data_IF_024630378096
#
_entry.id   IF_024630378096
#
_cell.length_a   1.000
_cell.length_b   1.000
_cell.length_c   1.000
_cell.angle_alpha   90.00
_cell.angle_beta   90.00
_cell.angle_gamma   90.00
#
_symmetry.space_group_name_H-M   'P 1'
#
loop_
_entity.id
_entity.type
_entity.pdbx_description
1 polymer ?
#
# COMPACT_ATOMS: atom_id res chain seq x y z
N UNK A 1 42.14 -39.70 -4.53
CA UNK A 1 41.79 -38.66 -4.37
C UNK A 1 40.78 -37.94 -5.15
N UNK A 2 39.80 -38.24 -4.97
CA UNK A 2 38.40 -38.02 -5.56
C UNK A 2 38.51 -36.25 -5.82
N UNK A 3 38.81 -35.70 -6.75
CA UNK A 3 38.50 -33.90 -6.90
C UNK A 3 37.15 -33.58 -6.48
N UNK A 4 37.10 -32.99 -5.52
CA UNK A 4 36.15 -31.86 -5.13
C UNK A 4 35.14 -30.83 -6.08
N UNK A 5 34.58 -31.26 -7.36
CA UNK A 5 34.01 -30.59 -8.19
C UNK A 5 33.02 -29.81 -7.50
N UNK A 6 33.17 -28.76 -7.06
CA UNK A 6 32.58 -27.65 -6.61
C UNK A 6 31.16 -27.79 -6.45
N UNK A 7 30.88 -28.10 -5.29
CA UNK A 7 29.12 -27.77 -5.10
C UNK A 7 29.19 -26.80 -5.03
N UNK A 8 28.32 -26.81 -6.62
CA UNK A 8 27.72 -24.65 -6.35
C UNK A 8 27.37 -24.65 -5.42
N UNK A 9 27.21 -24.11 -4.61
CA UNK A 9 25.90 -23.42 -3.04
C UNK A 9 24.96 -23.17 -3.80
N UNK A 10 23.86 -23.74 -4.24
CA UNK A 10 22.77 -23.73 -4.60
C UNK A 10 21.99 -23.12 -3.14
N UNK A 11 22.47 -22.48 -2.35
CA UNK A 11 21.90 -21.49 -1.48
C UNK A 11 21.40 -20.60 -1.91
N UNK A 12 20.46 -19.70 -0.99
CA UNK A 12 20.09 -18.39 -1.33
C UNK A 12 21.04 -17.31 -1.57
N UNK A 13 22.15 -17.35 -0.67
CA UNK A 13 23.24 -16.55 -0.58
C UNK A 13 23.82 -16.98 -1.93
N UNK A 14 24.42 -18.27 -2.04
CA UNK A 14 25.19 -18.23 -3.11
C UNK A 14 24.69 -17.96 -4.57
N UNK A 15 23.34 -18.57 -5.07
CA UNK A 15 22.76 -17.70 -6.11
C UNK A 15 22.70 -16.11 -6.08
N UNK A 16 22.67 -15.61 -5.07
CA UNK A 16 22.56 -14.12 -5.15
C UNK A 16 24.19 -13.45 -5.81
N UNK A 17 25.06 -14.51 -5.07
CA UNK A 17 26.73 -13.83 -5.38
C UNK A 17 26.82 -13.72 -7.21
N UNK A 18 26.38 -15.01 -8.11
CA UNK A 18 26.74 -15.98 -8.94
C UNK A 18 25.45 -14.80 -10.11
N UNK A 19 24.84 -14.02 -9.35
CA UNK A 19 23.74 -13.68 -10.38
C UNK A 19 24.08 -12.39 -10.91
N UNK A 20 23.87 -11.82 -12.16
CA UNK A 20 24.29 -10.65 -12.69
C UNK A 20 23.87 -9.44 -12.22
N UNK A 21 24.27 -8.27 -12.18
CA UNK A 21 24.08 -7.04 -11.92
C UNK A 21 22.40 -6.77 -12.18
N UNK A 22 22.08 -6.92 -13.16
CA UNK A 22 20.41 -6.37 -13.60
C UNK A 22 19.43 -7.44 -12.89
N UNK A 23 20.12 -8.77 -12.50
CA UNK A 23 18.80 -9.31 -11.95
C UNK A 23 19.26 -9.38 -10.12
N UNK A 24 20.88 -9.11 -9.63
CA UNK A 24 20.62 -8.13 -8.18
C UNK A 24 19.63 -7.26 -8.32
N UNK A 25 19.38 -6.38 -9.38
CA UNK A 25 19.28 -4.72 -8.79
C UNK A 25 17.15 -5.02 -8.60
N UNK A 26 16.71 -6.29 -10.13
CA UNK A 26 15.39 -6.85 -9.61
C UNK A 26 15.40 -7.34 -8.35
N UNK A 27 15.79 -8.43 -7.46
CA UNK A 27 15.87 -8.83 -6.53
C UNK A 27 15.74 -7.48 -5.00
N UNK A 28 16.78 -6.98 -5.31
CA UNK A 28 16.84 -5.87 -3.83
C UNK A 28 15.68 -5.21 -4.40
N UNK A 29 15.29 -4.47 -5.16
CA UNK A 29 13.90 -3.66 -5.78
C UNK A 29 12.72 -3.66 -5.40
N UNK A 30 12.63 -5.67 -5.81
CA UNK A 30 11.29 -6.29 -5.16
C UNK A 30 11.30 -6.40 -3.53
N UNK A 31 12.25 -6.50 -2.80
CA UNK A 31 12.29 -6.81 -1.40
C UNK A 31 12.35 -5.30 -0.85
N UNK A 32 12.66 -4.55 -1.32
CA UNK A 32 12.68 -3.04 -1.26
C UNK A 32 10.85 -2.95 -1.40
N UNK A 33 10.10 -2.97 -2.43
CA UNK A 33 8.55 -2.74 -2.59
C UNK A 33 7.97 -3.84 -1.13
N UNK A 34 8.12 -5.06 -0.94
CA UNK A 34 8.07 -5.54 0.07
C UNK A 34 7.79 -5.15 1.40
N UNK A 35 8.87 -4.20 1.96
CA UNK A 35 9.05 -3.46 2.91
C UNK A 35 8.14 -2.22 3.27
N UNK A 36 8.19 -1.84 1.79
CA UNK A 36 7.10 -0.37 1.79
C UNK A 36 6.03 -1.09 1.68
N UNK A 37 5.38 -2.16 1.65
CA UNK A 37 3.86 -3.10 1.66
C UNK A 37 3.65 -3.01 2.97
N UNK A 38 4.48 -3.95 3.64
CA UNK A 38 4.61 -3.80 5.16
C UNK A 38 4.35 -2.51 5.72
N UNK A 39 4.96 -1.39 5.28
CA UNK A 39 5.33 -0.21 6.18
C UNK A 39 4.06 0.29 5.83
N UNK A 40 2.97 0.44 4.76
CA UNK A 40 2.42 1.13 4.60
C UNK A 40 1.15 0.37 5.56
N UNK A 41 1.24 -0.90 5.32
CA UNK A 41 0.23 -1.99 6.09
C UNK A 41 -0.10 -1.94 7.60
N UNK A 42 0.79 -1.51 8.26
CA UNK A 42 0.89 -1.36 9.72
C UNK A 42 1.07 0.02 10.12
N UNK A 43 1.45 1.28 9.61
CA UNK A 43 1.28 2.26 9.79
C UNK A 43 -0.21 2.95 9.09
N UNK A 44 -0.74 2.64 8.29
CA UNK A 44 -2.08 3.18 7.83
C UNK A 44 -2.85 1.91 8.46
N UNK A 45 -2.89 0.91 9.20
CA UNK A 45 -3.72 -0.09 9.82
C UNK A 45 -4.21 0.49 11.37
N UNK A 46 -2.82 0.78 11.70
CA UNK A 46 -2.91 1.75 12.58
C UNK A 46 -3.52 2.88 12.80
N UNK A 47 -3.20 3.87 11.82
CA UNK A 47 -4.20 4.88 11.91
C UNK A 47 -5.51 5.13 11.97
N UNK A 48 -5.81 4.02 10.92
CA UNK A 48 -7.83 3.81 10.55
C UNK A 48 -8.34 2.97 11.63
N UNK A 49 -7.85 2.31 12.45
CA UNK A 49 -8.56 1.15 13.75
C UNK A 49 -8.10 2.69 14.55
N UNK A 50 -7.16 3.74 15.01
CA UNK A 50 -7.53 4.21 15.80
C UNK A 50 -8.45 5.37 15.37
N UNK A 51 -8.76 6.04 14.75
CA UNK A 51 -9.63 6.90 13.75
C UNK A 51 -11.21 6.37 13.80
N UNK A 52 -11.01 4.99 13.65
CA UNK A 52 -12.13 4.22 13.77
C UNK A 52 -12.84 4.34 15.26
N UNK A 53 -12.28 3.79 15.76
CA UNK A 53 -12.29 3.77 17.12
C UNK A 53 -12.92 5.00 17.85
N UNK A 54 -11.81 6.29 17.77
CA UNK A 54 -12.62 7.47 18.31
C UNK A 54 -14.05 7.46 17.63
N UNK A 55 -13.93 7.82 15.85
CA UNK A 55 -15.17 8.10 16.09
C UNK A 55 -16.08 7.49 16.14
N UNK A 56 -16.27 5.77 16.29
CA UNK A 56 -17.66 5.58 16.89
C UNK A 56 -17.76 5.53 18.65
N UNK A 57 -16.92 6.41 19.36
CA UNK A 57 -17.22 6.89 20.54
C UNK A 57 -17.75 8.04 20.42
N UNK A 58 -17.25 9.10 19.39
CA UNK A 58 -17.47 10.52 19.24
C UNK A 58 -19.44 9.76 18.74
N UNK A 59 -19.00 9.13 17.76
CA UNK A 59 -21.07 8.75 17.36
C UNK A 59 -22.09 8.17 18.47
N UNK A 60 -21.44 7.24 18.90
CA UNK A 60 -22.43 7.61 20.25
C UNK A 60 -22.65 8.38 21.29
N UNK A 61 -21.73 9.19 21.69
CA UNK A 61 -21.95 10.74 22.48
C UNK A 61 -22.40 11.09 21.45
N UNK A 62 -22.84 11.40 20.37
CA UNK A 62 -23.90 12.49 19.68
C UNK A 62 -25.11 11.66 19.60
N UNK A 63 -25.33 10.82 19.65
CA UNK A 63 -26.50 9.53 19.53
C UNK A 63 -27.65 10.29 20.79
N UNK A 64 -27.00 10.62 21.67
CA UNK A 64 -28.34 11.17 22.97
C UNK A 64 -28.39 12.76 22.88
N UNK A 65 -27.63 13.71 21.20
CA UNK A 65 -28.17 14.97 21.08
C UNK A 65 -29.42 14.90 20.59
N UNK A 66 -30.11 16.21 20.92
CA UNK A 66 -31.54 16.12 20.65
C UNK A 66 -32.00 17.78 19.63
N UNK A 67 -30.58 18.09 20.09
CA UNK A 67 -30.62 19.49 19.23
C UNK A 67 -29.25 19.89 18.41
N UNK A 68 -29.17 20.67 17.64
CA UNK A 68 -27.24 21.22 17.18
C UNK A 68 -26.74 22.07 17.99
N UNK A 69 -27.44 22.43 18.44
CA UNK A 69 -26.64 23.56 19.66
C UNK A 69 -26.20 22.31 21.09
N UNK A 70 -27.28 21.75 21.26
CA UNK A 70 -26.49 20.07 22.68
C UNK A 70 -25.42 19.61 21.81
N UNK A 71 -25.15 18.89 20.56
CA UNK A 71 -24.00 18.51 19.76
C UNK A 71 -23.18 18.97 19.69
N UNK A 72 -23.10 20.64 19.69
CA UNK A 72 -22.07 21.39 19.70
C UNK A 72 -21.12 21.18 21.24
N UNK A 73 -21.95 21.52 22.17
CA UNK A 73 -22.07 21.33 23.48
C UNK A 73 -21.12 20.08 23.79
N UNK A 74 -21.34 18.74 23.13
CA UNK A 74 -20.91 17.62 23.63
C UNK A 74 -19.79 17.34 22.25
N UNK A 75 -19.44 18.06 21.56
CA UNK A 75 -18.54 17.89 20.65
C UNK A 75 -17.39 19.05 20.74
N UNK A 76 -17.57 20.32 21.46
CA UNK A 76 -16.45 20.82 22.68
C UNK A 76 -15.61 20.31 23.27
N UNK A 77 -16.32 19.18 23.74
CA UNK A 77 -14.98 17.98 24.41
C UNK A 77 -14.67 17.12 23.67
N UNK A 78 -14.42 16.91 22.53
CA UNK A 78 -13.47 16.41 21.58
C UNK A 78 -12.36 16.83 21.08
N UNK A 79 -11.47 15.82 20.63
CA UNK A 79 -10.18 16.38 19.95
C UNK A 79 -10.20 17.60 19.31
N UNK A 80 -9.62 18.64 18.74
CA UNK A 80 -9.68 19.80 17.84
C UNK A 80 -9.51 19.06 16.30
N UNK A 81 -9.15 18.39 16.16
CA UNK A 81 -8.77 17.50 15.13
C UNK A 81 -10.18 16.51 14.24
N UNK A 82 -11.25 16.56 15.39
CA UNK A 82 -12.68 15.80 15.11
C UNK A 82 -12.59 16.17 13.75
N UNK A 83 -13.12 14.81 13.26
CA UNK A 83 -14.07 15.00 12.02
C UNK A 83 -15.51 15.53 12.53
N UNK A 84 -16.13 14.72 13.25
CA UNK A 84 -17.04 15.40 14.18
C UNK A 84 -17.64 16.63 14.47
N UNK A 85 -16.42 17.23 15.02
CA UNK A 85 -16.06 18.19 15.35
C UNK A 85 -16.68 19.74 14.42
N UNK A 86 -15.52 18.92 13.35
CA UNK A 86 -15.94 19.78 12.00
C UNK A 86 -16.94 19.83 11.47
N UNK A 87 -17.74 18.80 11.35
CA UNK A 87 -18.88 18.76 10.65
C UNK A 87 -20.04 19.40 11.27
N UNK A 88 -20.15 19.60 12.70
CA UNK A 88 -20.93 20.05 13.28
C UNK A 88 -20.69 21.66 13.54
N UNK A 89 -19.02 22.16 13.20
CA UNK A 89 -19.00 23.60 13.16
C UNK A 89 -18.91 24.10 11.68
N UNK A 90 -18.84 23.11 10.81
CA UNK A 90 -19.39 23.59 9.23
C UNK A 90 -21.16 23.62 9.33
N UNK A 91 -21.89 22.95 9.92
CA UNK A 91 -22.98 23.12 9.86
C UNK A 91 -23.60 24.68 10.46
N UNK A 92 -23.34 24.44 11.55
CA UNK A 92 -23.22 26.03 12.54
C UNK A 92 -22.91 27.34 11.59
N UNK A 93 -21.45 26.96 11.19
CA UNK A 93 -21.26 28.09 10.41
C UNK A 93 -21.96 28.45 9.49
N UNK A 94 -23.00 27.53 8.43
CA UNK A 94 -24.04 27.89 7.44
C UNK A 94 -25.11 28.68 8.11
N UNK A 95 -25.58 28.49 9.42
CA UNK A 95 -26.76 28.68 10.02
C UNK A 95 -26.62 30.33 10.29
N UNK A 96 -24.93 30.72 10.48
CA UNK A 96 -24.68 32.16 11.17
C UNK A 96 -24.37 33.08 9.46
N UNK A 97 -24.13 32.54 8.71
CA UNK A 97 -24.24 32.72 7.39
C UNK A 97 -24.88 33.06 6.51
N UNK A 98 -26.11 32.45 7.12
CA UNK A 98 -27.49 32.22 6.64
C UNK A 98 -28.27 33.05 7.51
N UNK A 99 -27.69 33.83 8.64
CA UNK A 99 -28.90 34.39 9.90
C UNK A 99 -29.43 36.01 9.00
N UNK A 100 -30.43 35.98 9.20
CA UNK A 100 -31.54 36.80 8.57
C UNK A 100 -32.24 36.18 7.15
N UNK A 101 -32.19 35.09 6.88
CA UNK A 101 -32.54 34.40 5.62
C UNK A 101 -33.87 33.82 5.70
N UNK A 102 -34.71 33.88 5.00
CA UNK A 102 -36.20 33.40 5.54
C UNK A 102 -35.86 31.98 4.73
N UNK A 103 -35.58 31.20 3.77
CA UNK A 103 -35.10 30.19 3.17
C UNK A 103 -34.52 28.85 3.83
N UNK A 104 -35.17 28.17 4.49
CA UNK A 104 -34.92 27.29 5.25
C UNK A 104 -34.25 26.06 4.00
N UNK A 105 -35.04 25.91 3.13
CA UNK A 105 -34.66 25.08 2.58
C UNK A 105 -33.11 24.86 1.64
N UNK A 106 -33.21 26.15 1.37
CA UNK A 106 -31.04 26.79 0.32
C UNK A 106 -30.71 26.39 1.83
N UNK A 107 -30.92 26.71 3.23
CA UNK A 107 -29.89 26.32 3.88
C UNK A 107 -29.18 24.86 4.49
N UNK A 108 -30.76 23.98 4.59
CA UNK A 108 -30.26 22.74 4.02
C UNK A 108 -29.64 21.81 3.11
N UNK A 109 -29.94 22.50 1.67
CA UNK A 109 -29.51 22.18 0.59
C UNK A 109 -28.15 22.29 0.98
N UNK A 110 -27.01 23.59 1.48
CA UNK A 110 -25.75 24.18 1.39
C UNK A 110 -25.47 23.17 2.60
N UNK A 111 -25.73 23.08 3.83
CA UNK A 111 -25.46 22.25 4.33
C UNK A 111 -25.14 21.01 4.56
N UNK A 112 -25.89 20.26 3.71
CA UNK A 112 -25.74 18.70 3.49
C UNK A 112 -24.70 18.61 2.48
N UNK A 113 -24.22 19.78 1.27
CA UNK A 113 -23.54 19.91 0.15
C UNK A 113 -22.17 19.90 0.95
N UNK A 114 -21.58 20.97 1.51
CA UNK A 114 -20.64 21.22 2.77
C UNK A 114 -20.70 19.88 3.09
N UNK A 115 -21.15 19.52 4.42
CA UNK A 115 -20.78 18.34 4.90
C UNK A 115 -20.83 16.79 4.07
N UNK A 116 -21.26 16.62 2.89
CA UNK A 116 -20.69 15.23 1.47
C UNK A 116 -19.88 15.96 1.10
N UNK A 117 -19.47 17.15 0.97
CA UNK A 117 -17.98 17.75 0.32
C UNK A 117 -17.33 17.15 1.31
N UNK A 118 -17.08 17.70 2.43
CA UNK A 118 -16.07 17.44 3.93
C UNK A 118 -15.36 15.61 3.69
N UNK A 119 -17.01 15.01 4.23
CA UNK A 119 -16.87 13.25 4.44
C UNK A 119 -15.98 12.85 2.87
N UNK A 120 -15.88 13.10 2.14
CA UNK A 120 -16.11 12.76 0.64
C UNK A 120 -14.40 13.34 0.74
N UNK A 121 -13.92 14.39 0.89
CA UNK A 121 -12.58 14.88 1.25
C UNK A 121 -11.76 14.17 1.90
N UNK A 122 -12.27 14.04 3.08
CA UNK A 122 -11.43 12.85 4.00
C UNK A 122 -11.46 11.50 4.12
N UNK A 123 -12.27 10.82 3.18
CA UNK A 123 -12.71 9.75 2.06
C UNK A 123 -11.32 9.88 1.31
N UNK A 124 -11.04 10.49 0.63
CA UNK A 124 -9.59 10.80 -0.19
C UNK A 124 -8.55 10.65 0.45
N UNK A 125 -8.31 11.36 1.12
CA UNK A 125 -7.34 11.40 2.20
C UNK A 125 -6.70 10.24 3.05
N UNK A 126 -7.89 9.64 3.10
CA UNK A 126 -7.69 7.98 3.69
C UNK A 126 -7.56 7.37 2.88
N UNK A 127 -7.75 7.12 2.05
CA UNK A 127 -7.41 6.58 0.15
C UNK A 127 -5.29 6.72 0.20
N UNK A 128 -4.60 7.55 0.47
CA UNK A 128 -3.56 8.11 0.29
C UNK A 128 -2.44 6.80 0.71
N UNK A 129 -1.58 5.96 -0.19
CA UNK A 129 -0.85 5.03 0.23
C UNK A 129 -1.28 4.02 -0.34
N UNK A 130 -2.59 3.91 -0.57
CA UNK A 130 -3.55 2.89 -1.27
C UNK A 130 -2.70 2.48 -2.83
N UNK A 131 -2.87 3.79 -3.81
CA UNK A 131 -1.98 3.51 -5.10
C UNK A 131 -0.59 3.21 -5.27
N UNK A 132 0.34 3.46 -3.91
CA UNK A 132 1.41 2.39 -4.09
C UNK A 132 1.18 0.72 -4.02
N UNK A 133 0.53 0.39 -2.86
CA UNK A 133 0.12 -0.93 -2.92
C UNK A 133 -0.46 -1.28 -4.09
N UNK A 134 -1.48 -0.94 -5.02
CA UNK A 134 -1.93 -1.23 -5.91
C UNK A 134 -0.52 -1.43 -7.22
N UNK A 135 -0.16 -0.88 -7.26
CA UNK A 135 0.85 -0.55 -8.32
C UNK A 135 2.04 -1.49 -7.94
N UNK A 136 2.63 -1.61 -6.77
CA UNK A 136 3.26 -2.81 -6.47
C UNK A 136 3.01 -4.16 -6.33
N UNK A 137 1.67 -4.32 -6.25
CA UNK A 137 0.78 -5.63 -6.72
C UNK A 137 0.86 -5.55 -8.41
N UNK A 138 0.72 -4.60 -8.81
CA UNK A 138 0.39 -4.79 -9.94
C UNK A 138 1.38 -4.57 -11.04
N UNK A 139 2.75 -4.71 -10.62
CA UNK A 139 3.94 -4.48 -11.56
C UNK A 139 5.47 -5.62 -11.03
N UNK A 140 4.55 -5.83 -9.93
CA UNK A 140 6.13 -6.68 -8.87
C UNK A 140 6.24 -8.63 -10.23
N UNK A 141 5.10 -8.70 -9.96
CA UNK A 141 4.95 -10.13 -11.05
C UNK A 141 6.04 -9.69 -12.50
N UNK A 142 5.44 -8.58 -13.00
CA UNK A 142 6.54 -8.65 -14.59
C UNK A 142 7.85 -7.87 -14.39
N UNK A 143 8.30 -7.06 -12.72
CA UNK A 143 9.65 -6.83 -12.82
C UNK A 143 10.10 -8.16 -12.35
N UNK A 144 10.06 -9.31 -11.66
CA UNK A 144 10.25 -10.30 -11.46
C UNK A 144 10.49 -11.16 -12.88
N UNK A 145 9.41 -11.26 -13.34
CA UNK A 145 9.79 -12.03 -14.90
C UNK A 145 10.73 -11.15 -15.97
N UNK A 146 10.82 -9.78 -15.93
CA UNK A 146 11.76 -9.89 -16.23
C UNK A 146 13.59 -10.08 -16.11
N UNK A 147 13.61 -10.42 -14.29
CA UNK A 147 14.46 -10.70 -14.05
C UNK A 147 15.04 -12.33 -14.79
N UNK A 148 13.86 -12.70 -14.93
CA UNK A 148 13.93 -14.47 -15.21
C UNK A 148 13.73 -14.62 -16.63
N UNK A 149 13.88 -13.74 -17.53
CA UNK A 149 13.99 -13.34 -18.90
C UNK A 149 15.48 -12.94 -19.63
N UNK A 150 16.01 -12.03 -17.91
CA UNK A 150 17.39 -11.69 -18.08
C UNK A 150 18.38 -12.74 -18.26
N UNK A 151 18.02 -13.27 -16.91
CA UNK A 151 18.95 -14.86 -16.68
C UNK A 151 18.93 -15.80 -17.14
N UNK A 152 18.41 -15.81 -17.78
CA UNK A 152 17.71 -17.16 -18.80
C UNK A 152 18.43 -16.64 -20.36
N UNK A 153 18.28 -15.54 -20.77
CA UNK A 153 18.91 -15.17 -22.11
C UNK A 153 20.50 -14.98 -21.46
N UNK A 154 21.39 -14.73 -20.47
CA UNK A 154 22.46 -14.69 -19.93
C UNK A 154 22.82 -16.42 -19.75
N UNK A 155 22.63 -16.81 -19.14
CA UNK A 155 22.85 -18.41 -19.10
C UNK A 155 22.95 -19.03 -20.49
N UNK A 156 21.97 -19.08 -21.60
CA UNK A 156 22.34 -19.10 -23.42
C UNK A 156 23.48 -18.58 -23.93
N UNK A 157 23.59 -17.33 -23.87
CA UNK A 157 24.90 -16.61 -23.70
C UNK A 157 25.96 -17.19 -23.39
N UNK A 158 26.35 -17.56 -22.07
CA UNK A 158 27.20 -18.73 -21.85
C UNK A 158 27.34 -19.55 -22.83
N UNK A 159 26.08 -20.83 -22.70
CA UNK A 159 26.33 -21.45 -23.74
C UNK A 159 27.22 -21.55 -24.92
N UNK A 160 26.46 -20.44 -25.46
CA UNK A 160 27.18 -19.77 -27.08
C UNK A 160 28.73 -19.78 -26.96
N UNK A 161 29.07 -18.94 -25.83
CA UNK A 161 30.70 -19.08 -25.57
C UNK A 161 31.32 -20.10 -24.97
N UNK A 162 30.89 -20.71 -24.61
CA UNK A 162 31.45 -21.70 -24.01
C UNK A 162 31.97 -23.34 -24.91
N UNK A 163 30.38 -23.18 -26.07
CA UNK A 163 30.39 -24.26 -27.21
C UNK A 163 30.15 -25.68 -26.08
N UNK A 164 29.81 -25.69 -24.80
CA UNK A 164 29.73 -26.72 -24.31
C UNK A 164 28.03 -26.87 -23.56
N UNK A 165 27.49 -28.06 -24.29
CA UNK A 165 25.94 -28.40 -23.59
C UNK A 165 26.06 -28.82 -22.09
N UNK A 166 27.00 -28.46 -21.55
CA UNK A 166 27.47 -29.11 -20.01
C UNK A 166 26.12 -28.07 -19.20
N UNK A 167 25.25 -29.00 -18.75
CA UNK A 167 23.83 -28.67 -18.25
C UNK A 167 24.63 -27.91 -16.97
N UNK A 168 25.41 -28.62 -16.12
CA UNK A 168 26.12 -28.19 -14.83
C UNK A 168 26.42 -26.97 -14.89
N UNK A 169 26.73 -26.27 -15.69
CA UNK A 169 27.32 -24.80 -16.11
C UNK A 169 26.50 -23.70 -16.24
N UNK A 170 24.80 -24.25 -16.66
CA UNK A 170 24.43 -23.00 -16.61
C UNK A 170 22.91 -23.20 -15.61
N UNK A 171 22.89 -24.55 -14.64
CA UNK A 171 21.98 -24.50 -13.90
C UNK A 171 21.92 -23.89 -12.69
N UNK A 172 22.84 -23.09 -12.34
CA UNK A 172 22.76 -21.95 -11.61
C UNK A 172 22.34 -20.63 -12.40
N UNK A 173 22.74 -20.14 -13.09
CA UNK A 173 22.04 -18.74 -13.55
C UNK A 173 20.37 -19.14 -14.02
N UNK A 174 20.03 -20.30 -14.46
CA UNK A 174 18.44 -20.69 -14.33
C UNK A 174 17.71 -20.44 -13.40
N UNK A 175 18.66 -21.46 -11.96
CA UNK A 175 17.73 -21.26 -10.89
C UNK A 175 17.81 -19.72 -10.13
N UNK A 176 18.87 -19.04 -10.43
CA UNK A 176 18.92 -17.43 -10.20
C UNK A 176 18.03 -16.59 -10.93
N UNK A 177 17.25 -16.88 -12.36
CA UNK A 177 16.15 -16.51 -13.00
C UNK A 177 14.95 -16.70 -12.59
N UNK A 178 14.94 -18.07 -12.10
CA UNK A 178 13.62 -18.25 -11.08
C UNK A 178 13.26 -18.04 -10.48
N UNK A 179 14.22 -17.64 -9.17
CA UNK A 179 14.59 -17.20 -7.85
C UNK A 179 13.69 -15.42 -8.09
N UNK A 180 14.34 -14.68 -9.47
CA UNK A 180 13.65 -13.81 -9.32
C UNK A 180 11.64 -13.65 -9.43
N UNK A 181 11.62 -14.15 -10.50
CA UNK A 181 9.61 -14.79 -10.34
C UNK A 181 9.47 -14.40 -8.98
N UNK A 182 10.06 -15.73 -8.39
CA UNK A 182 9.55 -16.26 -6.66
C UNK A 182 9.31 -14.84 -5.78
N UNK A 183 10.40 -13.99 -6.35
CA UNK A 183 10.48 -12.99 -4.98
C UNK A 183 8.90 -12.12 -6.09
N UNK A 184 9.14 -11.75 -7.10
CA UNK A 184 8.23 -11.18 -7.41
C UNK A 184 6.76 -11.41 -7.64
N UNK A 185 6.43 -12.50 -7.04
CA UNK A 185 5.27 -13.12 -6.46
C UNK A 185 5.00 -12.84 -5.18
N UNK A 186 6.06 -13.28 -4.69
CA UNK A 186 5.85 -13.19 -2.89
C UNK A 186 5.86 -11.36 -2.57
N UNK A 187 6.76 -10.64 -2.96
CA UNK A 187 6.24 -8.94 -3.40
C UNK A 187 4.65 -8.71 -3.83
N UNK A 188 4.16 -9.46 -4.63
CA UNK A 188 2.66 -8.62 -5.53
C UNK A 188 1.75 -9.31 -4.49
N UNK A 189 1.45 -10.19 -3.91
CA UNK A 189 0.70 -11.35 -3.02
C UNK A 189 0.04 -10.42 -2.31
N UNK A 190 1.02 -10.43 -0.98
CA UNK A 190 0.53 -9.57 -0.24
C UNK A 190 -0.18 -8.20 -0.28
N UNK A 191 0.83 -7.27 -1.57
CA UNK A 191 0.62 -5.63 -1.58
C UNK A 191 -1.08 -6.01 -1.90
N UNK A 192 -0.96 -7.16 -3.23
CA UNK A 192 -2.90 -6.95 -3.86
C UNK A 192 -3.29 -6.98 -2.38
N UNK A 193 -3.40 -8.02 -1.48
CA UNK A 193 -4.31 -8.44 -0.57
C UNK A 193 -4.65 -7.63 0.52
N UNK A 194 -3.19 -6.88 0.77
CA UNK A 194 -3.41 -4.95 2.02
C UNK A 194 -4.21 -4.62 0.88
N UNK A 195 -4.17 -4.32 0.06
CA UNK A 195 -4.67 -3.25 -0.93
C UNK A 195 -6.20 -3.50 -1.24
N UNK A 196 -6.90 -4.64 -0.82
CA UNK A 196 -8.80 -4.96 -0.92
C UNK A 196 -8.60 -5.05 0.14
N UNK A 197 -8.28 -4.71 1.52
CA UNK A 197 -8.73 -4.93 2.94
C UNK A 197 -8.99 -3.59 3.42
#
# INVERSE_FOLDING_TARGET
>A
MGNNLMQADLSVWGMYHHADIVVKVVMIGLILASVVTWAIFFGKGAEILASKRRLKREQQQLAEARSLDQASDIASAFEAKSLTTQLINEAQNELELSAGAEDNEGIKERTGFRLERRVAAVGRHMGRGNGYLATIGAISPFVGLFGTVWGIMNSFIGIAQTQTTNLAVVAPGIAEALLATAIGLFAAIPAVVIYNI
#
